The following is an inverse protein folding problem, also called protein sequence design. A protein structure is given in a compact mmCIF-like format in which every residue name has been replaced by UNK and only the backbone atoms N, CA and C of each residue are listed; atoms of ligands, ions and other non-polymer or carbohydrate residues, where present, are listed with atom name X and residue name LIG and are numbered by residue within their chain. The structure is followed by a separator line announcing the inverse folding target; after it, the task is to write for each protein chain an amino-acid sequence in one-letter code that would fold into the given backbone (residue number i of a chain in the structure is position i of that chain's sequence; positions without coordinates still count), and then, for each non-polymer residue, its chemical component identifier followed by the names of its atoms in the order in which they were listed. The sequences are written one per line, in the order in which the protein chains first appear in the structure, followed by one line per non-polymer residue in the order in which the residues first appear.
data_IF_247227293337
#
_entry.id   IF_247227293337
#
_cell.length_a   1.000
_cell.length_b   1.000
_cell.length_c   1.000
_cell.angle_alpha   90.00
_cell.angle_beta   90.00
_cell.angle_gamma   90.00
#
_symmetry.space_group_name_H-M   'P 1'
#
loop_
_entity.id
_entity.type
_entity.pdbx_description
1 polymer ?
#
# COMPACT_ATOMS: atom_id res chain seq x y z
N UNK A 1 -19.88 12.45 3.67
CA UNK A 1 -19.85 14.04 3.11
C UNK A 1 -19.74 13.82 1.62
N UNK A 2 -19.98 15.33 0.86
CA UNK A 2 -19.76 15.26 -0.91
C UNK A 2 -18.29 16.41 -0.81
N UNK A 3 -17.54 15.89 -0.96
CA UNK A 3 -16.69 17.14 -1.21
C UNK A 3 -16.57 17.74 -2.91
N UNK A 4 -16.62 18.88 -2.65
CA UNK A 4 -17.34 19.44 -4.39
C UNK A 4 -16.22 20.83 -4.50
N UNK A 5 -15.56 20.92 -5.35
CA UNK A 5 -14.91 21.82 -5.75
C UNK A 5 -14.52 22.29 -7.22
N UNK A 6 -14.26 23.45 -8.09
CA UNK A 6 -14.03 23.77 -9.13
C UNK A 6 -12.89 22.93 -9.89
N UNK A 7 -12.02 21.93 -9.54
CA UNK A 7 -11.27 20.65 -10.33
C UNK A 7 -10.97 19.68 -9.10
N UNK A 8 -12.11 19.02 -8.32
CA UNK A 8 -11.67 18.77 -6.98
C UNK A 8 -13.69 17.86 -6.97
N UNK A 9 -13.75 16.72 -7.10
CA UNK A 9 -14.88 16.11 -6.92
C UNK A 9 -14.47 14.79 -5.68
N UNK A 10 -15.25 14.62 -4.54
CA UNK A 10 -15.05 13.59 -3.57
C UNK A 10 -15.97 12.99 -2.78
N UNK A 11 -15.24 12.21 -1.33
CA UNK A 11 -16.14 12.29 -0.42
C UNK A 11 -15.14 12.03 0.75
N UNK A 12 -15.74 12.41 1.51
CA UNK A 12 -15.10 12.51 2.82
C UNK A 12 -15.95 11.58 4.16
N UNK A 13 -15.10 10.55 4.55
CA UNK A 13 -16.20 9.06 5.53
C UNK A 13 -15.02 9.51 7.00
N UNK A 14 -15.68 9.63 7.78
CA UNK A 14 -15.59 10.39 9.05
C UNK A 14 -16.16 8.54 10.19
N UNK A 15 -15.39 7.90 11.03
CA UNK A 15 -15.31 7.04 11.58
C UNK A 15 -15.04 7.28 13.21
N UNK A 16 -15.29 7.07 14.26
CA UNK A 16 -15.30 6.85 15.55
C UNK A 16 -14.80 5.23 16.11
N UNK A 17 -13.59 5.12 16.37
CA UNK A 17 -12.80 3.98 17.14
C UNK A 17 -12.79 4.26 18.28
N UNK A 18 -13.65 3.21 18.85
CA UNK A 18 -14.18 3.74 20.44
C UNK A 18 -13.03 3.14 21.14
N UNK A 19 -12.73 3.60 22.76
CA UNK A 19 -12.20 3.26 23.41
C UNK A 19 -11.83 1.68 23.47
N UNK A 20 -10.82 0.92 23.77
CA UNK A 20 -10.83 -0.49 23.81
C UNK A 20 -11.15 -1.48 22.41
N UNK A 21 -11.89 -0.83 21.41
CA UNK A 21 -12.27 -1.51 20.37
C UNK A 21 -10.67 -2.09 19.61
N UNK A 22 -11.14 -3.47 19.32
CA UNK A 22 -10.09 -4.18 18.59
C UNK A 22 -8.43 -4.14 19.74
N UNK A 23 -9.02 -3.75 21.12
CA UNK A 23 -7.91 -4.12 22.15
C UNK A 23 -7.08 -2.66 22.10
N UNK A 24 -7.17 -1.44 21.06
CA UNK A 24 -6.36 -0.56 21.32
C UNK A 24 -7.43 0.89 21.88
N UNK A 25 -6.18 2.05 22.97
CA UNK A 25 -6.71 2.41 23.79
C UNK A 25 -6.91 4.23 22.97
N UNK A 26 -8.08 4.47 23.96
CA UNK A 26 -8.35 6.08 23.70
C UNK A 26 -9.48 6.15 22.55
N UNK A 27 -10.19 6.87 22.67
CA UNK A 27 -11.70 6.85 21.26
C UNK A 27 -10.39 7.75 20.07
N UNK A 28 -10.56 7.45 18.87
CA UNK A 28 -9.66 7.74 17.34
C UNK A 28 -11.11 8.21 16.46
N UNK A 29 -10.94 9.45 16.57
CA UNK A 29 -11.45 10.14 15.27
C UNK A 29 -10.30 9.73 14.23
N UNK A 30 -11.38 9.60 12.97
CA UNK A 30 -10.30 9.44 11.61
C UNK A 30 -11.59 9.45 10.49
N UNK A 31 -10.56 10.47 9.43
CA UNK A 31 -11.56 11.42 8.59
C UNK A 31 -10.92 10.71 7.36
N UNK A 32 -11.34 10.37 6.40
CA UNK A 32 -10.40 9.59 5.24
C UNK A 32 -10.98 10.23 4.07
N UNK A 33 -10.43 10.99 3.11
CA UNK A 33 -11.12 11.99 2.21
C UNK A 33 -10.79 11.25 0.78
N UNK A 34 -11.82 11.21 -0.02
CA UNK A 34 -11.14 10.49 -1.57
C UNK A 34 -11.53 11.22 -2.19
N UNK A 35 -10.43 11.95 -3.20
CA UNK A 35 -10.63 13.28 -4.23
C UNK A 35 -10.27 12.96 -5.58
N UNK A 36 -10.69 13.62 -6.37
CA UNK A 36 -10.53 12.87 -7.98
C UNK A 36 -10.27 14.50 -8.43
N UNK A 37 -9.41 14.70 -9.26
CA UNK A 37 -8.88 15.75 -9.50
C UNK A 37 -9.04 15.82 -11.13
N UNK A 38 -8.67 16.64 -11.70
CA UNK A 38 -9.07 17.01 -13.57
C UNK A 38 -7.62 16.35 -13.96
N UNK A 39 -6.64 16.49 -13.21
CA UNK A 39 -5.56 15.53 -13.47
C UNK A 39 -5.29 14.36 -13.45
N UNK A 40 -6.59 13.64 -13.39
CA UNK A 40 -6.30 12.17 -13.18
C UNK A 40 -5.68 11.78 -11.77
N UNK A 41 -5.97 12.11 -10.94
CA UNK A 41 -5.42 12.09 -9.91
C UNK A 41 -6.17 11.44 -8.83
N UNK A 42 -6.50 10.00 -8.50
CA UNK A 42 -7.26 9.89 -7.08
C UNK A 42 -6.13 10.02 -5.47
N UNK A 43 -6.46 11.21 -4.96
CA UNK A 43 -5.59 11.41 -3.66
C UNK A 43 -7.00 10.75 -2.66
N UNK A 44 -6.06 10.13 -1.58
CA UNK A 44 -6.59 9.58 -0.82
C UNK A 44 -5.61 10.08 0.41
N UNK A 45 -6.40 11.29 1.27
CA UNK A 45 -6.00 11.73 2.88
C UNK A 45 -6.25 11.46 3.88
N UNK A 46 -5.60 11.37 4.66
CA UNK A 46 -6.02 10.39 6.15
C UNK A 46 -5.91 11.64 7.06
N UNK A 47 -6.56 11.50 8.04
CA UNK A 47 -6.16 12.96 9.33
C UNK A 47 -7.34 11.98 10.56
N UNK A 48 -6.04 12.01 11.44
CA UNK A 48 -6.78 11.38 13.13
C UNK A 48 -6.17 11.90 14.30
N UNK A 49 -7.10 12.11 14.89
CA UNK A 49 -6.73 12.58 16.81
C UNK A 49 -7.41 11.62 17.10
N UNK A 50 -6.90 11.83 18.34
CA UNK A 50 -6.93 10.85 19.66
C UNK A 50 -7.50 11.63 21.06
N UNK A 51 -8.34 11.25 21.82
CA UNK A 51 -8.49 11.78 23.73
C UNK A 51 -6.96 10.57 24.17
N UNK A 52 -6.72 9.92 24.05
CA UNK A 52 -5.68 8.82 25.13
C UNK A 52 -5.06 8.71 24.00
N UNK A 53 -3.27 8.34 24.97
CA UNK A 53 -2.37 8.06 23.63
C UNK A 53 -3.17 6.34 22.92
N UNK A 54 -2.44 6.15 22.01
CA UNK A 54 -2.84 5.41 20.93
C UNK A 54 -2.11 4.95 20.00
N UNK A 55 -2.24 3.70 19.07
CA UNK A 55 -0.87 3.55 17.91
C UNK A 55 -2.17 3.87 16.50
N UNK A 56 -1.78 4.62 15.62
CA UNK A 56 -2.07 4.91 14.18
C UNK A 56 -1.08 4.74 13.31
N UNK A 57 -1.73 3.98 12.37
CA UNK A 57 -0.75 3.55 11.15
C UNK A 57 -2.25 3.14 9.88
N UNK A 58 -2.56 4.00 9.12
CA UNK A 58 -3.57 3.98 8.35
C UNK A 58 -2.89 3.99 7.05
N UNK A 59 -3.43 2.90 6.19
CA UNK A 59 -3.54 2.57 4.29
C UNK A 59 -4.82 2.52 3.99
N UNK A 60 -4.38 2.05 2.42
CA UNK A 60 -5.91 1.71 2.12
C UNK A 60 -5.32 0.63 0.84
N UNK A 61 -5.98 -0.59 0.61
CA UNK A 61 -5.91 -1.96 0.18
C UNK A 61 -6.39 -1.90 -1.13
N UNK A 62 -6.35 -0.96 -1.99
CA UNK A 62 -7.07 -0.67 -3.27
C UNK A 62 -6.27 -1.94 -3.86
N UNK A 63 -7.02 -2.91 -4.89
CA UNK A 63 -6.77 -3.90 -5.76
C UNK A 63 -6.67 -3.16 -7.48
N UNK A 64 -5.52 -3.25 -7.88
CA UNK A 64 -4.92 -2.40 -9.41
C UNK A 64 -5.16 -3.58 -10.05
N UNK A 65 -5.78 -3.51 -11.31
CA UNK A 65 -5.12 -4.29 -12.91
C UNK A 65 -5.64 -3.44 -14.10
N UNK A 66 -4.67 -3.26 -14.68
CA UNK A 66 -4.57 -1.88 -15.92
C UNK A 66 -5.61 -2.44 -16.80
N UNK A 67 -5.29 -3.46 -17.18
CA UNK A 67 -5.98 -4.54 -18.59
C UNK A 67 -7.13 -3.96 -18.50
N UNK A 68 -8.02 -3.09 -16.87
CA UNK A 68 -9.43 -2.94 -17.23
C UNK A 68 -10.39 -4.47 -17.66
N UNK A 69 -9.91 -5.85 -17.21
CA UNK A 69 -10.42 -6.62 -17.66
C UNK A 69 -9.84 -7.81 -18.33
N UNK A 70 -8.97 -7.06 -19.57
CA UNK A 70 -8.57 -7.67 -20.63
C UNK A 70 -7.53 -8.84 -20.05
N UNK A 71 -6.83 -8.53 -18.65
CA UNK A 71 -6.34 -9.90 -18.63
C UNK A 71 -6.85 -10.38 -17.18
N UNK A 72 -6.43 -11.52 -17.11
CA UNK A 72 -7.21 -12.12 -15.85
C UNK A 72 -6.10 -12.06 -14.73
N UNK A 73 -4.95 -11.49 -14.70
CA UNK A 73 -3.64 -11.38 -14.06
C UNK A 73 -2.78 -10.47 -14.20
N UNK A 74 -1.90 -9.85 -13.12
CA UNK A 74 -1.12 -8.81 -13.46
C UNK A 74 0.49 -9.10 -13.95
N UNK A 75 0.69 -10.31 -14.08
CA UNK A 75 1.69 -10.99 -14.70
C UNK A 75 2.70 -10.43 -15.57
N UNK A 76 1.84 -9.90 -16.54
CA UNK A 76 2.68 -8.70 -17.74
C UNK A 76 2.57 -7.33 -17.12
N UNK A 77 2.13 -7.09 -16.46
CA UNK A 77 2.26 -5.86 -15.79
C UNK A 77 4.25 -5.47 -15.54
N UNK A 78 4.53 -4.10 -15.83
CA UNK A 78 6.13 -3.78 -15.31
C UNK A 78 5.35 -2.93 -14.10
N UNK A 79 6.32 -3.58 -13.11
CA UNK A 79 6.64 -2.07 -12.09
C UNK A 79 7.59 -1.88 -11.43
N UNK A 80 8.07 -0.73 -11.17
CA UNK A 80 9.00 0.18 -10.63
C UNK A 80 8.63 0.44 -9.28
N UNK A 81 9.81 0.36 -8.05
CA UNK A 81 9.33 0.79 -6.82
C UNK A 81 10.81 1.63 -6.03
N UNK A 82 10.62 3.04 -5.74
CA UNK A 82 11.84 3.81 -5.56
C UNK A 82 12.55 3.40 -4.38
N UNK A 83 12.75 2.26 -3.97
CA UNK A 83 13.09 2.02 -2.78
C UNK A 83 14.32 1.13 -2.87
N UNK A 84 15.20 1.42 -2.24
CA UNK A 84 16.53 0.37 -1.95
C UNK A 84 16.35 -0.75 -0.91
N UNK A 85 15.29 -0.20 0.12
CA UNK A 85 15.16 -1.24 1.27
C UNK A 85 14.02 -2.01 1.07
N UNK A 86 13.73 -2.84 2.37
CA UNK A 86 12.34 -3.68 2.80
C UNK A 86 12.63 -4.09 3.76
N UNK A 87 11.81 -4.34 4.53
CA UNK A 87 11.84 -5.04 6.15
C UNK A 87 11.36 -6.53 5.49
N UNK A 88 12.06 -7.40 6.27
CA UNK A 88 12.10 -9.08 5.95
C UNK A 88 11.21 -9.17 7.07
N UNK A 89 10.70 -10.63 6.81
CA UNK A 89 9.36 -11.49 7.32
C UNK A 89 10.21 -12.91 7.64
N UNK A 90 10.10 -13.26 9.11
CA UNK A 90 10.14 -14.71 9.63
C UNK A 90 9.24 -15.90 9.10
N UNK A 91 9.81 -16.74 9.16
CA UNK A 91 8.96 -18.23 8.56
C UNK A 91 7.65 -18.03 9.38
N UNK A 92 7.01 -17.15 9.98
CA UNK A 92 5.51 -17.23 10.24
C UNK A 92 5.14 -16.30 9.76
N UNK A 93 5.91 -15.40 8.89
CA UNK A 93 4.92 -14.36 8.20
C UNK A 93 5.20 -13.05 9.16
N UNK A 94 6.41 -12.73 9.93
CA UNK A 94 6.33 -11.72 10.76
C UNK A 94 7.12 -10.77 10.55
N UNK A 95 6.79 -9.43 10.84
CA UNK A 95 8.24 -8.21 10.93
C UNK A 95 9.37 -8.74 11.67
N UNK A 96 11.07 -8.82 10.92
CA UNK A 96 12.16 -9.31 11.59
C UNK A 96 12.61 -8.25 12.75
N UNK A 97 11.81 -7.06 12.18
CA UNK A 97 12.71 -5.52 12.69
C UNK A 97 13.82 -5.15 11.98
N UNK A 98 14.48 -5.88 11.17
CA UNK A 98 15.17 -5.77 9.72
C UNK A 98 14.92 -5.09 8.75
N UNK A 99 16.00 -3.97 8.36
CA UNK A 99 16.28 -3.16 7.33
C UNK A 99 17.28 -3.83 6.03
N UNK A 100 16.95 -4.64 4.83
CA UNK A 100 17.64 -5.41 4.11
C UNK A 100 17.49 -4.89 2.76
N UNK A 101 18.87 -4.43 2.19
CA UNK A 101 18.96 -4.34 0.52
C UNK A 101 18.04 -5.16 -0.21
N UNK A 102 17.52 -4.37 -0.91
CA UNK A 102 16.51 -5.31 -2.20
C UNK A 102 17.42 -5.81 -3.76
N UNK A 103 18.76 -4.61 -3.16
CA UNK A 103 19.98 -5.44 -4.33
C UNK A 103 19.93 -6.82 -4.63
N UNK A 104 20.16 -7.23 -5.35
CA UNK A 104 20.42 -8.94 -5.55
C UNK A 104 19.16 -9.74 -5.08
N UNK A 105 18.31 -9.32 -5.25
CA UNK A 105 17.01 -9.76 -4.12
C UNK A 105 15.82 -10.10 -5.38
N UNK A 106 15.06 -10.82 -5.44
CA UNK A 106 13.96 -11.29 -6.21
C UNK A 106 13.07 -9.67 -6.48
N UNK A 107 13.65 -8.86 -5.10
CA UNK A 107 12.56 -7.33 -4.92
C UNK A 107 13.27 -6.36 -5.12
N UNK A 108 14.18 -6.83 -5.96
CA UNK A 108 14.51 -5.38 -6.27
C UNK A 108 14.04 -5.00 -7.93
N UNK A 109 13.02 -4.00 -7.50
CA UNK A 109 12.54 -3.82 -8.68
C UNK A 109 12.55 -1.79 -8.72
N UNK A 110 13.77 -1.37 -8.46
CA UNK A 110 14.67 -0.17 -8.51
C UNK A 110 14.79 0.32 -10.24
N UNK A 111 14.23 -0.67 -11.08
CA UNK A 111 14.29 -0.36 -12.50
C UNK A 111 12.88 -0.78 -12.81
N UNK A 112 12.55 -0.74 -13.80
CA UNK A 112 10.96 -1.16 -14.28
C UNK A 112 11.39 -2.98 -14.41
N UNK A 113 10.60 -3.94 -14.33
CA UNK A 113 10.46 -5.20 -14.46
C UNK A 113 9.02 -5.92 -14.27
N UNK A 114 8.92 -6.83 -15.37
CA UNK A 114 7.96 -7.54 -15.68
C UNK A 114 7.84 -8.44 -14.38
N UNK A 115 6.45 -8.30 -13.30
CA UNK A 115 5.68 -9.07 -12.79
C UNK A 115 5.95 -10.51 -12.48
N UNK A 116 5.53 -10.97 -13.73
CA UNK A 116 5.69 -12.70 -13.94
C UNK A 116 6.83 -12.99 -13.99
N UNK A 117 7.96 -12.90 -14.35
CA UNK A 117 9.17 -13.78 -14.60
C UNK A 117 9.82 -13.05 -13.41
N UNK A 118 9.74 -12.32 -12.69
CA UNK A 118 10.05 -11.51 -11.28
C UNK A 118 9.75 -12.68 -9.82
N UNK A 119 8.44 -12.77 -10.47
CA UNK A 119 7.79 -14.02 -9.34
C UNK A 119 7.80 -15.41 -9.35
N UNK A 120 8.01 -16.03 -10.82
CA UNK A 120 7.68 -17.00 -11.15
C UNK A 120 8.79 -18.23 -10.96
N UNK A 121 10.17 -16.98 -11.62
CA UNK A 121 11.31 -17.72 -11.64
C UNK A 121 12.25 -17.96 -10.13
N UNK A 122 11.20 -17.46 -9.10
CA UNK A 122 11.74 -16.57 -7.98
C UNK A 122 10.56 -17.88 -6.60
N UNK A 123 10.17 -18.73 -7.27
CA UNK A 123 9.30 -19.10 -6.11
C UNK A 123 9.88 -19.59 -5.04
N UNK A 124 11.08 -19.99 -4.81
CA UNK A 124 11.43 -20.37 -3.37
C UNK A 124 11.76 -19.29 -2.17
N UNK A 125 11.90 -17.82 -2.92
CA UNK A 125 12.34 -17.08 -2.32
C UNK A 125 10.72 -16.29 -1.89
N UNK A 126 9.87 -16.82 -2.42
CA UNK A 126 8.06 -16.11 -2.25
C UNK A 126 7.62 -17.19 -1.33
N UNK A 127 7.91 -18.53 -1.21
CA UNK A 127 7.28 -19.48 -0.44
C UNK A 127 6.17 -18.90 0.72
N UNK A 128 7.23 -17.81 1.30
CA UNK A 128 6.59 -17.81 3.09
C UNK A 128 5.44 -16.73 2.50
N UNK A 129 5.29 -16.19 1.31
CA UNK A 129 4.42 -15.10 0.92
C UNK A 129 3.47 -16.09 -0.11
N UNK A 130 3.09 -17.12 -0.15
CA UNK A 130 2.49 -17.77 -0.83
C UNK A 130 2.67 -17.87 -2.14
N UNK A 131 3.81 -17.84 -2.86
CA UNK A 131 4.37 -17.18 -3.82
C UNK A 131 4.35 -16.33 -4.71
N UNK A 132 3.98 -14.69 -4.35
CA UNK A 132 4.32 -13.74 -4.75
C UNK A 132 4.78 -12.72 -4.04
N UNK A 133 4.44 -11.53 -3.98
CA UNK A 133 4.97 -10.24 -3.29
C UNK A 133 4.31 -10.11 -2.34
N UNK A 134 4.50 -9.58 -1.19
CA UNK A 134 3.20 -9.64 0.19
C UNK A 134 4.77 -8.92 1.28
N UNK A 135 5.35 -8.11 0.35
CA UNK A 135 6.36 -7.60 1.16
C UNK A 135 6.55 -5.46 1.15
N UNK A 136 7.24 -5.46 2.50
CA UNK A 136 7.10 -3.68 2.65
C UNK A 136 8.38 -3.18 2.07
N UNK A 137 8.61 -2.41 1.44
CA UNK A 137 9.52 -1.53 0.77
C UNK A 137 9.62 0.00 1.99
N UNK A 138 10.65 0.00 2.29
CA UNK A 138 11.55 1.49 2.88
C UNK A 138 11.54 2.76 1.74
N UNK A 139 10.76 3.54 2.13
CA UNK A 139 10.80 4.42 1.24
C UNK A 139 11.82 5.63 1.42
N UNK A 140 12.68 6.18 0.74
CA UNK A 140 13.69 7.39 1.05
C UNK A 140 12.85 8.58 1.56
N UNK A 141 11.90 8.31 2.19
CA UNK A 141 10.51 9.81 2.93
C UNK A 141 10.87 9.80 4.37
N UNK A 142 12.24 10.79 4.18
CA UNK A 142 12.73 10.71 6.14
C UNK A 142 11.93 11.98 6.31
N UNK A 143 11.45 12.84 5.19
CA UNK A 143 10.80 14.51 5.62
C UNK A 143 9.47 14.55 5.73
N UNK A 144 8.63 13.40 5.76
CA UNK A 144 7.06 13.84 5.06
C UNK A 144 6.77 14.42 3.88
N UNK A 145 7.44 14.61 3.11
CA UNK A 145 7.41 15.14 1.91
C UNK A 145 6.98 14.04 0.67
N UNK A 146 5.71 14.52 -0.03
CA UNK A 146 5.42 13.57 -0.97
C UNK A 146 5.88 13.38 -2.01
N UNK A 147 6.70 11.85 -2.52
CA UNK A 147 7.46 11.57 -3.26
C UNK A 147 6.79 9.85 -3.69
N UNK A 148 7.49 10.11 -5.14
CA UNK A 148 6.90 9.08 -5.89
C UNK A 148 7.48 7.62 -5.42
N UNK A 149 6.75 6.59 -4.86
CA UNK A 149 7.09 5.84 -3.97
C UNK A 149 7.25 4.46 -5.20
N UNK A 150 5.95 4.28 -6.45
CA UNK A 150 5.81 3.34 -7.10
C UNK A 150 5.57 3.56 -8.56
N UNK A 151 5.66 2.94 -9.61
CA UNK A 151 5.04 3.04 -10.84
C UNK A 151 4.49 1.63 -11.75
N UNK A 152 3.17 1.41 -12.24
CA UNK A 152 2.63 0.42 -12.13
C UNK A 152 2.22 0.70 -13.98
N UNK A 153 2.58 -0.42 -15.22
CA UNK A 153 2.29 -0.21 -16.33
C UNK A 153 2.03 -1.15 -16.72
N UNK A 154 0.74 -0.90 -17.48
CA UNK A 154 0.37 -2.48 -18.51
C UNK A 154 0.73 -2.16 -19.66
N UNK A 155 1.24 -2.77 -20.65
CA UNK A 155 1.87 -2.68 -21.61
C UNK A 155 1.19 -3.00 -22.67
N UNK A 156 -0.12 -3.70 -22.62
CA UNK A 156 -0.54 -4.24 -23.47
C UNK A 156 -1.89 -2.60 -23.67
N UNK A 157 -2.81 -2.47 -23.09
CA UNK A 157 -2.80 -1.17 -22.64
C UNK A 157 -2.54 0.32 -23.30
N UNK A 158 -1.29 0.37 -22.17
CA UNK A 158 -0.44 1.46 -22.44
C UNK A 158 -0.44 2.61 -20.82
N UNK A 159 -1.50 2.18 -20.38
CA UNK A 159 -2.03 2.06 -19.00
C UNK A 159 -0.85 2.46 -17.90
N UNK A 160 -0.85 3.62 -17.32
CA UNK A 160 -0.08 3.68 -16.33
C UNK A 160 -0.02 4.10 -14.90
N UNK A 161 -0.14 3.64 -13.36
CA UNK A 161 -0.63 4.70 -12.73
C UNK A 161 0.73 4.87 -11.96
N UNK A 162 0.92 6.25 -11.67
CA UNK A 162 2.10 6.41 -10.56
C UNK A 162 1.88 6.51 -9.37
N UNK A 163 2.18 6.04 -8.36
CA UNK A 163 2.03 6.10 -6.72
C UNK A 163 3.28 6.93 -5.84
N UNK A 164 2.14 7.95 -5.34
CA UNK A 164 2.86 9.09 -4.89
C UNK A 164 2.58 9.10 -2.80
N UNK A 165 3.60 9.10 -2.23
CA UNK A 165 3.30 9.27 -0.64
C UNK A 165 4.09 10.12 0.08
N UNK A 166 3.81 10.23 1.07
CA UNK A 166 4.33 11.31 2.26
C UNK A 166 4.92 9.76 3.72
N UNK A 167 4.39 9.11 3.05
CA UNK A 167 4.77 7.60 4.46
C UNK A 167 5.89 7.02 3.95
N UNK A 168 6.63 6.41 4.75
CA UNK A 168 8.00 5.36 5.18
C UNK A 168 8.06 4.44 4.59
N UNK A 169 6.99 3.60 4.39
CA UNK A 169 6.65 2.48 3.93
C UNK A 169 5.74 2.23 2.99
N UNK A 170 5.99 0.87 1.82
CA UNK A 170 5.00 0.91 0.70
C UNK A 170 4.81 -1.01 0.62
N UNK A 171 3.63 -1.44 1.07
CA UNK A 171 3.56 -2.70 0.90
C UNK A 171 2.87 -3.14 -0.78
N UNK A 172 3.86 -3.99 -0.68
CA UNK A 172 3.34 -4.65 -2.35
C UNK A 172 3.07 -6.10 -2.21
N UNK A 173 1.63 -6.07 -2.74
CA UNK A 173 1.07 -6.93 -2.55
C UNK A 173 0.00 -7.84 -4.11
N UNK A 174 0.79 -9.31 -4.56
CA UNK A 174 0.10 -9.11 -5.86
C UNK A 174 -0.78 -10.22 -5.80
N UNK A 175 -1.86 -10.41 -4.69
CA UNK A 175 -2.66 -11.00 -4.50
C UNK A 175 -2.56 -12.22 -4.45
N UNK A 176 -1.66 -12.96 -3.80
CA UNK A 176 -1.09 -14.10 -3.50
C UNK A 176 -2.09 -15.15 -2.89
N UNK A 177 -2.93 -14.69 -1.71
CA UNK A 177 -4.33 -15.64 -1.50
C UNK A 177 -5.32 -15.41 -1.77
N UNK A 178 -5.64 -14.91 -2.78
CA UNK A 178 -6.73 -14.96 -3.89
C UNK A 178 -6.05 -16.41 -4.36
N UNK A 179 -8.00 -17.13 -4.41
CA UNK A 179 -8.21 -18.28 -4.64
C UNK A 179 -9.45 -18.53 -5.37
N UNK A 180 -10.00 -17.48 -6.19
CA UNK A 180 -11.16 -17.52 -7.09
C UNK A 180 -12.79 -18.11 -6.35
N UNK A 181 -12.21 -18.09 -5.27
CA UNK A 181 -13.80 -18.18 -4.59
C UNK A 181 -14.87 -16.87 -4.40
N UNK A 182 -13.89 -15.41 -4.64
CA UNK A 182 -14.70 -14.52 -4.33
C UNK A 182 -15.02 -14.24 -5.74
N UNK A 183 -16.12 -13.98 -6.36
CA UNK A 183 -16.75 -13.60 -7.60
C UNK A 183 -16.76 -11.98 -7.76
N UNK A 184 -16.24 -11.61 -8.39
CA UNK A 184 -15.97 -10.41 -8.68
C UNK A 184 -16.50 -9.80 -9.72
N UNK A 185 -15.96 -8.31 -9.75
CA UNK A 185 -17.01 -7.66 -11.28
C UNK A 185 -17.14 -8.38 -11.93
N UNK A 186 -18.24 -7.94 -13.13
CA UNK A 186 -18.66 -8.78 -13.89
C UNK A 186 -18.68 -10.84 -14.19
N UNK A 187 -19.02 -10.66 -12.87
CA UNK A 187 -18.96 -12.74 -12.19
C UNK A 187 -17.71 -13.31 -13.02
N UNK A 188 -16.67 -12.26 -12.82
CA UNK A 188 -15.52 -13.21 -12.60
C UNK A 188 -14.69 -13.43 -11.26
N UNK A 189 -14.16 -14.85 -11.31
CA UNK A 189 -13.51 -15.31 -9.93
C UNK A 189 -12.13 -14.65 -9.73
N UNK A 190 -11.88 -13.91 -8.61
CA UNK A 190 -11.07 -13.30 -8.51
C UNK A 190 -9.44 -14.49 -8.46
N UNK A 191 -8.60 -14.56 -9.08
CA UNK A 191 -7.72 -16.14 -8.37
C UNK A 191 -6.40 -14.90 -8.49
N UNK A 192 -5.54 -15.76 -7.90
CA UNK A 192 -4.25 -15.84 -7.72
C UNK A 192 -3.59 -14.78 -8.69
N UNK A 193 -2.66 -13.03 -8.46
CA UNK A 193 -1.96 -12.48 -9.37
C UNK A 193 -3.21 -11.61 -10.06
N UNK A 194 -4.75 -11.63 -9.46
CA UNK A 194 -5.47 -10.86 -10.19
C UNK A 194 -5.54 -9.57 -10.30
N UNK A 195 -4.57 -9.13 -9.12
CA UNK A 195 -3.77 -7.19 -9.15
C UNK A 195 -3.23 -7.30 -7.92
N UNK A 196 -2.19 -6.26 -8.01
CA UNK A 196 -1.47 -5.83 -7.06
C UNK A 196 -2.35 -4.48 -6.45
N UNK A 197 -1.77 -4.66 -4.99
CA UNK A 197 -1.70 -3.20 -4.19
C UNK A 197 -0.56 -3.03 -3.68
N UNK A 198 -0.71 -1.65 -3.79
CA UNK A 198 0.18 -0.71 -3.24
C UNK A 198 -0.05 -0.07 -1.88
N UNK A 199 0.23 -0.28 -0.88
CA UNK A 199 -0.51 0.29 0.37
C UNK A 199 0.62 0.93 1.41
N UNK A 200 0.79 2.55 1.14
CA UNK A 200 1.44 3.69 1.74
C UNK A 200 0.98 3.52 3.16
N UNK A 201 2.32 3.46 4.09
CA UNK A 201 1.90 2.83 5.58
C UNK A 201 3.36 3.01 6.03
N UNK A 202 3.11 3.57 7.80
CA UNK A 202 4.40 3.05 8.58
C UNK A 202 4.58 1.94 8.18
N UNK A 203 6.18 1.44 8.44
CA UNK A 203 6.64 0.71 8.82
C UNK A 203 5.60 -0.45 9.84
N UNK A 204 5.84 -1.60 9.49
CA UNK A 204 5.05 -2.99 9.55
C UNK A 204 5.78 -3.04 11.26
N UNK A 205 5.05 -3.64 12.12
CA UNK A 205 5.07 -3.53 14.21
C UNK A 205 6.28 -2.88 14.16
N UNK A 206 6.33 -1.60 14.05
CA UNK A 206 6.58 -0.39 14.39
C UNK A 206 6.70 -0.12 15.75
N UNK A 207 5.65 -0.97 16.45
CA UNK A 207 5.13 -0.54 17.79
C UNK A 207 6.30 -1.24 18.80
N UNK A 208 6.85 -1.93 17.88
CA UNK A 208 7.46 -3.42 18.61
C UNK A 208 9.09 -2.63 18.56
N UNK A 209 9.29 -2.31 17.66
CA UNK A 209 10.92 -1.69 16.89
C UNK A 209 11.22 -0.16 16.75
N UNK A 210 11.49 0.03 18.24
CA UNK A 210 11.87 1.07 18.55
C UNK A 210 13.05 2.02 17.52
N UNK A 211 13.81 2.01 16.62
CA UNK A 211 14.21 1.97 15.68
C UNK A 211 13.13 2.30 14.57
N UNK A 212 12.16 2.08 14.17
CA UNK A 212 11.52 2.59 13.07
C UNK A 212 10.95 4.01 13.26
N UNK A 213 9.95 4.41 12.59
CA UNK A 213 9.38 5.67 12.80
C UNK A 213 8.17 5.24 13.80
N UNK A 214 7.89 6.28 14.65
CA UNK A 214 6.44 5.74 16.21
C UNK A 214 5.59 6.03 14.97
N UNK A 215 4.61 4.91 15.56
CA UNK A 215 3.16 4.66 15.02
C UNK A 215 2.57 5.52 16.38
N UNK A 216 3.10 5.91 17.54
CA UNK A 216 1.85 6.69 18.62
C UNK A 216 1.49 7.81 18.26
N UNK A 217 0.37 8.30 18.74
CA UNK A 217 -0.45 9.04 18.75
C UNK A 217 -1.03 9.74 19.93
N UNK A 218 -0.81 10.73 19.98
CA UNK A 218 -1.08 11.66 21.43
C UNK A 218 -2.09 12.47 21.31
N UNK A 219 -2.66 12.87 22.63
CA UNK A 219 -4.06 13.77 22.47
C UNK A 219 -3.37 15.31 22.08
N UNK A 220 -2.73 15.79 21.72
CA UNK A 220 -1.99 17.02 21.36
C UNK A 220 -1.30 16.94 20.04
N UNK A 221 -1.68 16.09 19.18
CA UNK A 221 -0.77 15.45 17.96
C UNK A 221 -2.29 15.01 16.73
N UNK A 222 -1.97 15.53 15.43
CA UNK A 222 -2.60 15.28 14.58
C UNK A 222 -1.96 14.30 13.69
N UNK A 223 -2.58 12.95 13.07
CA UNK A 223 -1.90 11.82 12.34
C UNK A 223 -2.63 12.42 10.77
N UNK A 224 -1.88 12.70 9.96
CA UNK A 224 -1.72 12.94 8.81
C UNK A 224 -0.89 11.94 7.68
N UNK A 225 -1.69 11.38 6.67
CA UNK A 225 -1.19 10.59 5.80
C UNK A 225 -1.66 11.05 4.50
N UNK A 226 -0.90 10.81 3.37
CA UNK A 226 -1.42 11.08 1.76
C UNK A 226 -0.84 10.19 0.94
N UNK A 227 -1.76 9.55 -0.30
CA UNK A 227 -1.56 9.05 -0.85
C UNK A 227 -1.97 9.62 -1.98
N UNK A 228 -1.80 9.20 -3.36
CA UNK A 228 -2.01 9.79 -4.74
C UNK A 228 -1.53 8.45 -5.77
N UNK A 229 -2.90 8.37 -6.65
CA UNK A 229 -2.38 7.24 -7.74
C UNK A 229 -3.09 8.68 -8.66
N UNK A 230 -1.79 8.35 -9.35
CA UNK A 230 -2.12 9.17 -10.76
C UNK A 230 -1.85 8.37 -11.83
N UNK A 231 -2.97 8.72 -12.93
CA UNK A 231 -3.50 7.59 -14.16
C UNK A 231 -3.07 8.71 -15.46
#
# INVERSE_FOLDING_TARGET
EKISGHSIKGVSLNYLYKDGQEGFPGNLNITVNYKLTDERQLVIEYTAFTDAPTLCSLTNHSYFNLSAGKSPTILEHEMQVGANFYTPLDKKFRPTGEILSVKNTPLDFSKPKVLGPAILENKEFFEISNGGLDHNYVLPNANGALVKAASLRDPLSGRIMDVYTDQPGLQVYTSNFLDGSISGKFGKPYNKYAAVCFETQKLPDAANFGHFPSIELYPDQIYSATTVYAF
#
